data_IF_067465358869
#
_entry.id   IF_067465358869
#
_cell.length_a   1.000
_cell.length_b   1.000
_cell.length_c   1.000
_cell.angle_alpha   90.00
_cell.angle_beta   90.00
_cell.angle_gamma   90.00
#
_symmetry.space_group_name_H-M   'P 1'
#
loop_
_entity.id
_entity.type
_entity.pdbx_description
1 polymer ?
#
# COMPACT_ATOMS: atom_id res chain seq x y z
N UNK A 1 10.35 7.77 -0.32
CA UNK A 1 9.24 8.95 -1.22
C UNK A 1 9.27 9.84 -2.33
N UNK A 2 10.57 9.92 -2.72
CA UNK A 2 11.05 11.09 -3.80
C UNK A 2 10.80 11.00 -5.28
N UNK A 3 10.72 10.21 -6.08
CA UNK A 3 10.49 9.44 -6.94
C UNK A 3 9.35 10.72 -7.94
N UNK A 4 8.36 10.69 -7.27
CA UNK A 4 7.52 11.12 -8.04
C UNK A 4 7.17 12.31 -8.53
N UNK A 5 8.45 13.43 -7.82
CA UNK A 5 8.78 14.61 -8.65
C UNK A 5 9.42 14.53 -10.05
N UNK A 6 10.05 13.86 -10.91
CA UNK A 6 10.29 13.77 -11.63
C UNK A 6 9.55 12.98 -13.12
N UNK A 7 9.30 14.03 -13.78
CA UNK A 7 8.48 13.91 -15.09
C UNK A 7 8.12 13.24 -16.07
N UNK A 8 9.28 11.89 -15.59
CA UNK A 8 9.30 10.84 -16.39
C UNK A 8 8.35 9.91 -16.18
N UNK A 9 7.90 10.00 -15.06
CA UNK A 9 6.54 9.05 -15.09
C UNK A 9 5.21 9.32 -15.21
N UNK A 10 5.22 9.91 -16.03
CA UNK A 10 3.89 10.41 -16.73
C UNK A 10 4.17 10.29 -18.09
N UNK A 11 5.08 9.62 -19.01
CA UNK A 11 5.13 8.89 -20.18
C UNK A 11 5.45 7.59 -19.66
N UNK A 12 5.94 6.71 -18.74
CA UNK A 12 6.22 5.34 -19.05
C UNK A 12 4.99 4.91 -18.73
N UNK A 13 5.02 3.24 -19.74
CA UNK A 13 3.99 2.26 -19.43
C UNK A 13 3.58 2.12 -18.26
N UNK A 14 2.42 1.92 -18.21
CA UNK A 14 1.83 1.32 -16.83
C UNK A 14 1.98 0.17 -16.20
N UNK A 15 2.40 -1.07 -16.98
CA UNK A 15 2.93 -1.53 -16.50
C UNK A 15 4.40 -1.70 -15.83
N UNK A 16 5.47 -0.95 -16.27
CA UNK A 16 6.37 -0.31 -15.90
C UNK A 16 6.07 0.20 -14.32
N UNK A 17 5.76 1.05 -14.07
CA UNK A 17 5.42 1.33 -13.14
C UNK A 17 4.68 0.67 -11.97
N UNK A 18 3.74 -0.32 -12.15
CA UNK A 18 2.90 -1.51 -11.69
C UNK A 18 4.24 -2.28 -11.02
N UNK A 19 4.48 -2.55 -12.07
CA UNK A 19 6.48 -3.85 -11.44
C UNK A 19 7.23 -3.00 -11.03
N UNK A 20 7.80 -1.88 -10.86
CA UNK A 20 8.99 -1.21 -10.35
C UNK A 20 8.37 -0.93 -8.79
N UNK A 21 7.16 -0.86 -8.52
CA UNK A 21 6.84 -0.78 -6.84
C UNK A 21 6.91 -1.85 -6.57
N UNK A 22 6.35 -2.87 -6.87
CA UNK A 22 6.16 -4.51 -6.69
C UNK A 22 7.38 -5.08 -6.44
N UNK A 23 8.14 -5.10 -7.27
CA UNK A 23 9.68 -5.22 -7.04
C UNK A 23 10.59 -4.76 -6.05
N UNK A 24 10.60 -3.54 -6.01
CA UNK A 24 11.11 -2.70 -4.85
C UNK A 24 10.11 -3.53 -3.44
N UNK A 25 8.98 -2.95 -3.59
CA UNK A 25 8.14 -3.95 -2.29
C UNK A 25 8.76 -5.26 -1.86
N UNK A 26 8.77 -5.96 -2.10
CA UNK A 26 9.68 -7.38 -2.48
C UNK A 26 10.71 -7.79 -1.97
N UNK A 27 12.09 -6.58 -2.66
CA UNK A 27 13.34 -6.02 -1.99
C UNK A 27 13.09 -5.35 -0.78
N UNK A 28 12.47 -4.49 -0.12
CA UNK A 28 12.55 -4.43 1.17
C UNK A 28 11.59 -5.14 2.25
N UNK A 29 10.72 -6.31 1.93
CA UNK A 29 10.68 -7.27 2.49
C UNK A 29 11.50 -8.26 2.96
N UNK A 30 12.03 -8.80 1.76
CA UNK A 30 13.26 -9.49 2.08
C UNK A 30 14.52 -9.10 2.69
N UNK A 31 14.94 -7.72 2.81
CA UNK A 31 16.27 -7.44 3.27
C UNK A 31 15.80 -7.18 4.77
N UNK A 32 14.31 -6.36 5.25
CA UNK A 32 14.30 -6.45 6.13
C UNK A 32 14.01 -8.16 6.97
N UNK A 33 13.22 -8.75 6.58
CA UNK A 33 13.30 -10.54 6.77
C UNK A 33 14.20 -10.68 7.13
N UNK A 34 15.51 -10.50 6.09
CA UNK A 34 17.15 -11.08 6.26
C UNK A 34 17.17 -10.47 7.76
N UNK A 35 17.75 -9.36 7.89
CA UNK A 35 18.54 -8.61 9.01
C UNK A 35 17.25 -8.98 10.56
N UNK A 36 16.23 -9.66 10.53
CA UNK A 36 15.19 -9.55 11.69
C UNK A 36 15.68 -11.36 12.16
N UNK A 37 15.55 -12.15 10.94
CA UNK A 37 16.26 -13.71 10.81
C UNK A 37 17.77 -13.43 11.32
N UNK A 38 18.75 -12.97 10.86
CA UNK A 38 20.09 -13.24 11.43
C UNK A 38 20.06 -12.17 12.71
N UNK A 39 19.11 -11.44 13.37
CA UNK A 39 19.00 -11.00 14.46
C UNK A 39 18.34 -12.13 15.86
N UNK A 40 17.97 -12.79 15.25
CA UNK A 40 16.53 -14.05 15.80
C UNK A 40 18.21 -15.22 15.68
N UNK A 41 19.08 -14.90 15.20
CA UNK A 41 20.17 -16.13 15.05
C UNK A 41 21.47 -16.00 16.11
N UNK A 42 21.18 -14.36 16.51
CA UNK A 42 22.61 -14.16 16.92
C UNK A 42 21.86 -13.97 18.66
N UNK A 43 20.60 -14.06 18.61
CA UNK A 43 19.99 -14.03 19.98
C UNK A 43 20.46 -14.57 21.03
N UNK A 44 20.51 -15.98 20.80
CA UNK A 44 21.44 -17.03 21.38
C UNK A 44 22.52 -16.51 22.16
N UNK A 45 23.43 -15.95 21.13
CA UNK A 45 25.21 -15.45 21.41
C UNK A 45 25.14 -14.28 22.01
N UNK A 46 23.89 -13.61 22.31
CA UNK A 46 23.96 -12.36 22.33
C UNK A 46 23.15 -12.53 23.94
N UNK A 47 22.61 -13.60 24.57
CA UNK A 47 22.06 -13.81 25.62
C UNK A 47 23.47 -14.27 26.56
N UNK A 48 24.34 -15.45 25.96
CA UNK A 48 24.84 -16.00 26.54
C UNK A 48 26.10 -14.83 26.61
N UNK A 49 26.37 -14.61 26.23
CA UNK A 49 28.08 -13.55 26.11
C UNK A 49 27.59 -12.70 27.91
N UNK A 50 26.27 -12.14 27.58
CA UNK A 50 25.43 -10.89 28.31
C UNK A 50 25.25 -11.65 29.83
N UNK A 51 25.47 -12.60 29.98
CA UNK A 51 24.74 -13.54 31.10
C UNK A 51 26.20 -13.37 31.99
N UNK A 52 27.18 -14.40 31.04
CA UNK A 52 28.69 -14.51 31.41
C UNK A 52 29.08 -13.34 32.07
N UNK A 53 28.84 -12.30 31.17
CA UNK A 53 29.70 -10.47 32.29
C UNK A 53 28.84 -10.22 32.79
N UNK A 54 27.72 -10.14 33.26
CA UNK A 54 26.77 -10.03 34.13
C UNK A 54 27.39 -10.95 35.68
N UNK A 55 26.93 -12.26 35.33
CA UNK A 55 28.04 -13.06 36.51
C UNK A 55 29.18 -12.64 37.15
N UNK A 56 29.86 -12.18 35.91
CA UNK A 56 31.55 -11.37 36.39
C UNK A 56 31.77 -10.31 37.51
N UNK A 57 30.00 -9.49 37.27
CA UNK A 57 30.32 -8.08 37.81
C UNK A 57 29.06 -8.34 39.55
N UNK A 58 29.67 -8.00 40.57
CA UNK A 58 28.77 -8.13 41.61
C UNK A 58 27.73 -7.44 42.22
N UNK A 59 27.75 -6.37 41.24
CA UNK A 59 26.76 -5.43 41.68
C UNK A 59 25.39 -5.27 40.76
N UNK A 60 25.35 -6.34 39.55
CA UNK A 60 24.53 -5.83 38.35
C UNK A 60 23.67 -7.26 38.85
N UNK A 61 22.69 -7.30 38.90
CA UNK A 61 21.75 -8.43 39.24
C UNK A 61 20.82 -8.40 37.62
N UNK A 62 20.81 -9.13 37.35
CA UNK A 62 20.33 -10.35 36.14
C UNK A 62 18.79 -9.48 35.65
N UNK A 63 18.26 -8.63 36.75
CA UNK A 63 16.93 -8.21 36.65
C UNK A 63 17.00 -6.60 36.31
N UNK A 64 18.34 -6.35 36.44
CA UNK A 64 18.40 -4.56 36.14
C UNK A 64 18.73 -4.43 34.77
N UNK A 65 19.16 -5.45 34.01
CA UNK A 65 19.37 -5.31 32.45
C UNK A 65 17.73 -5.91 32.02
N UNK A 66 16.65 -5.83 32.62
CA UNK A 66 15.72 -6.20 31.71
C UNK A 66 15.01 -4.96 32.60
N UNK A 67 15.28 -4.11 32.81
CA UNK A 67 14.58 -2.72 33.69
C UNK A 67 15.27 -1.90 32.86
N UNK A 68 16.14 -1.91 32.11
CA UNK A 68 16.82 -0.76 31.62
C UNK A 68 16.17 -0.82 30.26
N UNK A 69 16.23 -1.97 29.36
CA UNK A 69 15.04 -2.09 28.33
C UNK A 69 13.98 -1.99 28.41
N UNK A 70 13.28 -1.50 29.52
CA UNK A 70 11.84 -1.08 29.69
C UNK A 70 12.06 0.60 29.87
N UNK A 71 13.30 1.13 30.85
CA UNK A 71 12.97 2.20 30.52
C UNK A 71 13.46 3.14 29.34
N UNK A 72 14.27 2.36 28.82
CA UNK A 72 15.06 2.79 27.50
C UNK A 72 14.02 2.95 26.19
N UNK A 73 13.02 1.66 26.18
CA UNK A 73 12.26 1.90 25.84
C UNK A 73 10.91 2.97 25.75
N UNK A 74 10.72 3.07 27.16
CA UNK A 74 10.22 4.19 27.66
C UNK A 74 10.19 5.69 27.13
N UNK A 75 11.48 5.95 27.37
CA UNK A 75 12.03 7.30 27.13
C UNK A 75 12.41 7.38 25.80
N UNK A 76 12.53 6.00 25.35
CA UNK A 76 12.59 6.27 23.54
C UNK A 76 10.88 7.08 23.03
N UNK A 77 9.70 5.93 23.16
CA UNK A 77 8.72 6.31 23.10
C UNK A 77 8.30 7.50 23.72
N UNK A 78 8.50 7.99 24.75
CA UNK A 78 8.22 9.66 25.12
C UNK A 78 8.85 10.32 24.46
N UNK A 79 10.14 10.16 23.72
CA UNK A 79 10.81 11.96 23.07
C UNK A 79 10.23 11.55 21.71
N UNK A 80 9.49 10.27 21.52
CA UNK A 80 8.97 10.45 19.70
C UNK A 80 7.69 10.64 20.07
N UNK A 81 6.92 10.42 20.98
CA UNK A 81 5.35 10.98 20.83
C UNK A 81 5.17 12.59 21.49
N UNK A 82 6.20 12.97 21.97
CA UNK A 82 6.75 14.24 22.37
C UNK A 82 7.25 15.55 20.87
N UNK A 83 7.90 14.28 20.21
CA UNK A 83 8.63 15.29 18.97
C UNK A 83 7.26 15.31 18.40
N UNK A 84 6.44 14.28 18.03
CA UNK A 84 5.32 14.16 17.06
C UNK A 84 4.33 14.86 17.83
N UNK A 85 3.85 15.36 18.98
CA UNK A 85 3.10 16.24 19.76
C UNK A 85 3.73 17.31 19.50
N UNK A 86 4.91 18.03 19.60
CA UNK A 86 5.35 19.50 18.99
C UNK A 86 5.05 19.69 17.75
N UNK A 87 5.60 19.04 16.93
CA UNK A 87 5.11 19.17 15.33
C UNK A 87 3.82 19.42 14.93
N UNK A 88 2.61 18.77 16.09
CA UNK A 88 1.47 18.87 15.75
C UNK A 88 1.02 20.19 16.31
N UNK A 89 1.30 20.74 17.51
CA UNK A 89 1.27 22.05 18.03
C UNK A 89 2.14 22.81 16.91
N UNK A 90 3.02 22.80 16.64
CA UNK A 90 3.57 23.81 15.52
C UNK A 90 3.06 24.02 14.13
N UNK A 91 2.61 22.80 13.60
CA UNK A 91 1.39 22.84 12.78
C UNK A 91 0.43 23.83 12.79
N UNK A 92 -0.14 23.61 13.94
CA UNK A 92 -1.73 24.16 14.05
C UNK A 92 -1.35 25.85 14.52
N UNK A 93 0.07 26.09 14.86
CA UNK A 93 0.13 27.38 15.37
C UNK A 93 0.68 28.32 14.15
N UNK A 94 1.67 27.57 13.25
CA UNK A 94 2.12 28.23 12.64
C UNK A 94 1.92 27.92 10.21
N UNK A 95 1.12 26.88 10.09
CA UNK A 95 1.05 26.25 8.96
C UNK A 95 -0.67 26.10 8.72
N UNK A 96 -1.66 27.81 8.97
CA UNK A 96 -2.91 27.74 9.12
C UNK A 96 -3.49 27.74 7.35
N UNK A 97 -2.36 28.25 6.66
CA UNK A 97 -3.05 28.34 5.30
C UNK A 97 -2.92 26.48 4.29
N UNK A 98 -1.71 26.15 4.95
CA UNK A 98 -1.36 24.59 4.23
C UNK A 98 -1.04 23.81 5.49
N UNK A 99 -2.22 23.17 6.68
CA UNK A 99 -1.45 22.46 7.93
C UNK A 99 -0.61 21.22 7.05
N UNK A 100 0.16 21.09 7.88
CA UNK A 100 0.87 19.30 7.30
C UNK A 100 0.08 18.29 7.90
N UNK A 101 0.02 17.37 7.34
CA UNK A 101 -1.02 16.55 7.62
C UNK A 101 -1.12 15.51 8.95
N UNK A 102 -0.09 15.45 9.67
CA UNK A 102 -0.27 16.16 11.22
C UNK A 102 -0.67 16.87 11.98
N UNK A 103 -1.31 17.69 11.19
CA UNK A 103 -1.82 18.82 12.22
C UNK A 103 -3.82 18.76 12.27
N UNK A 104 -3.80 17.72 11.72
CA UNK A 104 -5.35 17.41 11.95
C UNK A 104 -5.21 15.73 13.46
N UNK A 105 -4.54 15.48 13.08
CA UNK A 105 -4.56 14.47 14.11
C UNK A 105 -4.71 14.25 15.46
N UNK A 106 -5.97 12.90 15.81
CA UNK A 106 -6.31 12.82 17.03
C UNK A 106 -4.87 12.44 18.30
N UNK A 107 -4.76 12.50 19.21
CA UNK A 107 -4.06 12.10 20.05
C UNK A 107 -3.65 10.64 20.39
N UNK A 108 -4.74 9.90 19.52
CA UNK A 108 -4.67 8.55 19.50
C UNK A 108 -4.01 8.48 18.41
N UNK A 109 -4.17 8.92 16.97
CA UNK A 109 -3.78 9.04 15.62
C UNK A 109 -1.74 8.84 15.91
N UNK A 110 -1.92 9.98 17.13
CA UNK A 110 -0.50 10.33 17.25
C UNK A 110 0.39 9.29 18.37
N UNK A 111 -0.46 8.32 19.26
CA UNK A 111 -0.15 7.40 19.91
C UNK A 111 0.30 5.85 18.82
N UNK A 112 -0.66 6.04 18.02
CA UNK A 112 0.07 5.08 17.02
C UNK A 112 0.59 4.94 16.09
N UNK A 113 1.13 5.97 15.80
CA UNK A 113 2.20 6.55 14.85
C UNK A 113 3.41 6.32 15.81
N UNK A 114 3.73 5.93 17.01
CA UNK A 114 4.35 6.58 18.09
C UNK A 114 4.94 4.90 18.15
N UNK A 115 4.05 4.51 18.00
CA UNK A 115 3.70 2.41 18.10
C UNK A 115 3.89 2.02 17.08
N UNK A 116 3.34 2.13 15.89
CA UNK A 116 3.50 1.49 14.69
C UNK A 116 4.96 1.43 13.90
N UNK A 117 5.75 2.72 14.59
CA UNK A 117 7.51 2.41 13.63
C UNK A 117 8.00 1.30 14.38
N UNK A 118 8.23 0.26 14.06
CA UNK A 118 8.91 -1.23 14.33
C UNK A 118 10.44 -0.60 14.45
N UNK A 119 10.88 -1.19 15.36
CA UNK A 119 12.83 -0.71 15.15
C UNK A 119 13.20 -1.80 14.76
N UNK A 120 14.32 -2.06 14.16
CA UNK A 120 14.77 -3.27 13.58
C UNK A 120 16.44 -2.81 13.33
N UNK A 121 16.34 -2.77 11.42
CA UNK A 121 17.25 -2.81 10.96
C UNK A 121 18.44 -1.72 11.41
N UNK A 122 18.27 -0.79 11.23
CA UNK A 122 18.99 0.90 11.30
C UNK A 122 19.32 0.63 13.23
N UNK A 123 18.73 0.42 13.93
CA UNK A 123 19.10 0.45 15.49
C UNK A 123 20.03 -0.96 15.50
N UNK A 124 19.77 -1.92 14.73
CA UNK A 124 21.23 -3.29 14.41
C UNK A 124 22.36 -2.90 13.85
N UNK A 125 22.02 -2.11 12.75
CA UNK A 125 23.29 -1.47 11.70
C UNK A 125 23.97 -0.68 12.48
N UNK A 126 23.32 -0.03 13.31
CA UNK A 126 24.16 0.81 14.21
C UNK A 126 25.02 0.36 15.31
N UNK A 127 24.50 -0.36 16.00
CA UNK A 127 25.17 -1.32 17.12
C UNK A 127 26.03 -2.05 16.76
N UNK A 128 25.98 -3.07 15.55
CA UNK A 128 26.92 -3.81 14.82
C UNK A 128 28.15 -3.22 14.21
N UNK A 129 27.97 -1.90 14.28
CA UNK A 129 28.92 -0.68 13.36
C UNK A 129 29.98 -0.53 14.31
N UNK A 130 29.89 -0.79 15.87
CA UNK A 130 30.97 -0.75 16.68
C UNK A 130 31.44 -1.18 16.86
N UNK A 131 32.73 -0.79 16.60
CA UNK A 131 34.23 -1.44 16.50
C UNK A 131 34.92 -2.63 17.33
N UNK A 132 35.11 -4.11 17.15
CA UNK A 132 35.34 -4.86 18.46
C UNK A 132 36.36 -4.25 19.04
N UNK A 133 37.31 -3.50 18.35
CA UNK A 133 38.48 -3.10 19.43
C UNK A 133 39.15 -1.76 19.39
N UNK A 134 39.43 -0.78 20.57
CA UNK A 134 40.07 0.39 20.36
C UNK A 134 41.10 0.66 19.31
N UNK A 135 41.09 2.05 18.68
CA UNK A 135 42.81 2.54 18.33
C UNK A 135 44.17 1.74 19.11
N UNK A 136 43.76 1.51 20.42
CA UNK A 136 44.89 0.88 21.11
C UNK A 136 44.87 -0.11 21.04
N UNK A 137 44.01 -0.87 20.78
CA UNK A 137 44.33 -2.59 20.45
C UNK A 137 43.22 -3.18 21.74
N UNK A 138 43.10 -2.57 22.52
CA UNK A 138 42.26 -3.08 23.63
C UNK A 138 40.66 -3.51 23.15
N UNK A 139 40.05 -4.08 23.97
CA UNK A 139 38.37 -4.62 23.58
C UNK A 139 37.75 -3.28 24.03
N UNK A 140 36.52 -2.98 23.08
CA UNK A 140 35.90 -1.88 23.24
C UNK A 140 34.59 -2.61 24.95
N UNK A 141 34.89 -1.37 25.25
CA UNK A 141 34.14 -1.78 26.88
C UNK A 141 33.18 -1.66 26.76
N UNK A 142 31.99 -2.48 27.36
CA UNK A 142 30.71 -2.69 27.57
C UNK A 142 29.84 -2.79 25.84
N UNK A 143 30.46 -3.34 24.50
CA UNK A 143 29.86 -3.56 23.65
C UNK A 143 28.89 -4.33 23.54
N UNK A 144 29.27 -5.65 24.56
CA UNK A 144 28.18 -6.81 24.47
C UNK A 144 27.05 -6.21 25.36
N UNK A 145 26.61 -5.09 26.28
CA UNK A 145 25.87 -4.92 26.84
C UNK A 145 24.67 -3.98 25.77
N UNK A 146 25.56 -3.44 24.67
CA UNK A 146 24.65 -2.07 24.05
C UNK A 146 24.41 -3.28 22.98
N UNK A 147 25.04 -4.17 22.50
CA UNK A 147 24.12 -5.24 21.63
C UNK A 147 23.08 -5.57 22.52
N UNK A 148 23.07 -6.10 23.83
CA UNK A 148 22.34 -6.75 24.72
C UNK A 148 20.93 -5.73 24.51
N UNK A 149 20.83 -4.85 24.57
CA UNK A 149 19.79 -3.50 25.40
C UNK A 149 19.48 -3.04 23.92
N UNK A 150 20.07 -2.96 22.88
CA UNK A 150 19.30 -2.59 21.60
C UNK A 150 18.79 -3.99 20.84
N UNK A 151 19.28 -5.10 21.14
CA UNK A 151 18.69 -6.50 21.06
C UNK A 151 17.42 -6.37 21.69
N UNK A 152 17.28 -6.18 23.02
CA UNK A 152 15.95 -6.18 23.84
C UNK A 152 15.39 -5.47 23.62
N UNK A 153 15.77 -3.93 23.03
CA UNK A 153 15.07 -3.22 22.76
C UNK A 153 14.37 -3.06 21.94
N UNK A 154 14.49 -3.54 20.34
CA UNK A 154 13.99 -4.07 19.58
C UNK A 154 12.79 -5.09 19.73
N UNK A 155 13.35 -6.19 20.01
CA UNK A 155 12.67 -7.39 20.28
C UNK A 155 11.00 -6.91 21.47
N UNK A 156 11.66 -6.28 22.21
CA UNK A 156 10.42 -5.70 23.34
C UNK A 156 9.80 -4.64 22.10
N UNK A 157 10.04 -3.57 21.64
CA UNK A 157 9.06 -2.59 20.71
C UNK A 157 8.21 -3.77 19.99
N UNK A 158 8.93 -4.79 18.96
CA UNK A 158 8.43 -5.83 18.30
C UNK A 158 7.17 -6.24 19.14
N UNK A 159 7.28 -6.82 20.57
CA UNK A 159 6.35 -7.37 20.88
C UNK A 159 4.82 -6.50 21.58
N UNK A 160 5.61 -5.37 22.16
CA UNK A 160 4.46 -4.21 22.39
C UNK A 160 3.94 -3.74 21.10
N UNK A 161 4.62 -3.78 19.84
CA UNK A 161 3.94 -3.38 18.80
C UNK A 161 2.69 -4.06 18.01
N UNK A 162 3.08 -5.31 18.23
CA UNK A 162 2.31 -6.52 17.55
C UNK A 162 0.65 -6.90 18.74
N UNK A 163 0.62 -6.29 19.58
CA UNK A 163 -0.12 -6.25 20.75
C UNK A 163 -0.82 -4.79 21.23
N UNK A 164 -0.05 -3.81 20.52
CA UNK A 164 -1.02 -2.58 20.94
C UNK A 164 -1.67 -1.89 19.65
N UNK A 165 -0.72 -2.11 19.16
CA UNK A 165 -1.34 -1.97 17.28
C UNK A 165 -2.75 -2.20 16.68
N UNK A 166 -3.28 -3.57 17.02
CA UNK A 166 -4.41 -3.99 16.91
C UNK A 166 -5.52 -3.64 18.19
N UNK A 167 -5.07 -3.65 19.33
CA UNK A 167 -6.15 -2.68 20.38
C UNK A 167 -6.37 -1.04 19.73
N UNK A 168 -5.09 -0.61 19.90
CA UNK A 168 -5.05 0.81 19.20
C UNK A 168 -5.94 1.66 18.00
N UNK A 169 -5.80 0.36 17.05
CA UNK A 169 -6.71 0.18 15.73
C UNK A 169 -8.20 0.04 15.54
N UNK A 170 -8.65 -0.76 16.67
CA UNK A 170 -10.13 -1.43 16.73
C UNK A 170 -11.12 -0.27 16.58
N UNK A 171 -11.01 0.96 17.15
CA UNK A 171 -11.99 2.42 17.58
C UNK A 171 -11.23 2.79 16.60
N UNK A 172 -10.58 3.38 15.45
CA UNK A 172 -10.52 4.00 14.46
C UNK A 172 -10.80 3.69 13.03
N UNK A 173 -12.44 4.37 13.74
CA UNK A 173 -13.38 4.55 12.47
C UNK A 173 -13.04 5.92 11.68
N UNK A 174 -12.44 5.89 10.16
CA UNK A 174 -13.51 6.64 9.64
C UNK A 174 -12.81 8.54 9.43
N UNK A 175 -12.28 9.05 9.99
CA UNK A 175 -12.52 10.25 9.79
C UNK A 175 -11.08 11.21 8.81
N UNK A 176 -10.31 9.96 8.93
CA UNK A 176 -9.06 10.35 7.77
C UNK A 176 -9.11 9.58 6.28
N UNK A 177 -9.96 8.45 6.57
CA UNK A 177 -11.06 8.03 4.96
C UNK A 177 -11.84 9.20 4.56
N UNK A 178 -12.94 10.16 5.27
CA UNK A 178 -13.71 11.15 5.09
C UNK A 178 -12.85 11.73 4.17
N UNK A 179 -11.93 12.67 4.79
CA UNK A 179 -11.31 13.78 4.07
C UNK A 179 -10.17 13.15 2.87
N UNK A 180 -9.68 11.56 2.59
CA UNK A 180 -9.08 11.41 1.62
C UNK A 180 -9.94 11.04 0.60
N UNK A 181 -11.28 10.23 1.01
CA UNK A 181 -12.21 10.36 0.14
C UNK A 181 -12.57 11.56 -0.92
N UNK A 182 -13.23 12.60 -0.07
CA UNK A 182 -12.94 14.13 -0.53
C UNK A 182 -12.06 14.23 -1.49
N UNK A 183 -11.17 14.20 -1.25
CA UNK A 183 -9.74 14.79 -2.15
C UNK A 183 -10.02 13.99 -3.30
N UNK A 184 -10.13 12.82 -3.12
CA UNK A 184 -10.09 11.55 -4.18
C UNK A 184 -11.44 11.93 -5.33
N UNK A 185 -12.49 12.29 -4.61
CA UNK A 185 -13.72 12.82 -5.61
C UNK A 185 -13.78 13.56 -5.77
N UNK A 186 -12.56 14.77 -5.22
CA UNK A 186 -12.19 16.56 -5.75
C UNK A 186 -11.61 16.10 -7.45
N UNK A 187 -10.14 15.27 -7.00
CA UNK A 187 -10.00 14.76 -7.97
C UNK A 187 -10.42 13.90 -9.19
N UNK A 188 -11.21 13.01 -9.14
CA UNK A 188 -11.81 12.39 -9.97
C UNK A 188 -12.45 13.09 -10.24
N UNK A 189 -13.46 13.96 -9.95
CA UNK A 189 -14.56 14.96 -11.01
C UNK A 189 -13.67 16.04 -11.78
N UNK A 190 -12.21 16.48 -11.26
CA UNK A 190 -11.54 17.42 -12.14
C UNK A 190 -10.84 16.37 -12.92
N UNK A 191 -10.40 15.53 -12.78
CA UNK A 191 -9.82 14.56 -14.08
C UNK A 191 -10.96 14.44 -15.22
N UNK A 192 -12.37 13.78 -14.67
CA UNK A 192 -13.45 13.18 -15.89
C UNK A 192 -13.84 14.81 -16.63
N UNK A 193 -13.81 15.68 -15.71
CA UNK A 193 -14.49 16.97 -16.81
C UNK A 193 -12.99 17.28 -17.47
N UNK A 194 -11.91 17.51 -17.40
CA UNK A 194 -10.79 17.37 -18.22
C UNK A 194 -11.10 16.55 -19.45
N UNK A 195 -11.34 15.39 -19.09
CA UNK A 195 -10.92 14.16 -19.80
C UNK A 195 -12.59 14.06 -20.75
N UNK A 196 -13.77 14.61 -20.28
CA UNK A 196 -15.46 14.36 -21.76
C UNK A 196 -15.02 15.98 -22.30
N UNK A 197 -14.06 17.23 -21.83
CA UNK A 197 -13.37 17.87 -22.86
C UNK A 197 -12.64 17.48 -24.43
N UNK A 198 -11.86 16.59 -23.64
CA UNK A 198 -10.91 16.23 -24.50
C UNK A 198 -11.56 15.10 -25.58
N UNK A 199 -12.51 14.42 -25.04
CA UNK A 199 -13.92 13.86 -26.01
C UNK A 199 -14.50 14.64 -26.69
N UNK A 200 -14.92 15.22 -26.62
CA UNK A 200 -15.82 16.32 -27.49
C UNK A 200 -14.61 17.14 -28.45
N UNK A 201 -13.93 17.73 -27.85
CA UNK A 201 -12.47 18.18 -29.17
C UNK A 201 -12.25 17.13 -29.94
N UNK A 202 -11.65 15.46 -29.82
CA UNK A 202 -11.97 14.77 -30.51
C UNK A 202 -12.70 13.91 -31.38
N UNK A 203 -14.11 14.65 -30.98
CA UNK A 203 -15.69 14.51 -31.88
C UNK A 203 -15.39 15.86 -32.53
N UNK A 204 -15.26 17.05 -32.36
CA UNK A 204 -15.25 17.50 -33.35
C UNK A 204 -14.03 17.51 -34.37
N UNK A 205 -13.09 17.04 -33.98
CA UNK A 205 -12.08 16.53 -34.80
C UNK A 205 -12.45 15.51 -35.78
N UNK A 206 -13.04 14.67 -35.09
CA UNK A 206 -13.40 13.96 -36.39
C UNK A 206 -14.79 13.92 -37.11
N UNK A 207 -15.27 14.52 -36.34
CA UNK A 207 -16.51 14.89 -37.55
C UNK A 207 -15.89 16.29 -38.60
N UNK A 208 -14.79 16.98 -38.66
CA UNK A 208 -13.98 17.58 -39.46
C UNK A 208 -13.53 17.02 -40.37
N UNK A 209 -12.91 16.07 -40.00
CA UNK A 209 -12.04 14.73 -41.08
C UNK A 209 -12.83 14.21 -42.00
N UNK A 210 -12.59 14.54 -43.22
CA UNK A 210 -13.35 14.31 -44.60
C UNK A 210 -12.94 12.82 -45.05
N UNK A 211 -11.70 12.40 -44.48
CA UNK A 211 -11.16 11.40 -44.53
C UNK A 211 -11.40 9.92 -44.27
N UNK A 212 -11.95 10.01 -42.78
CA UNK A 212 -12.82 8.75 -42.05
C UNK A 212 -13.69 8.37 -42.59
N UNK A 213 -14.88 8.87 -42.90
CA UNK A 213 -15.78 9.15 -43.69
C UNK A 213 -17.06 8.58 -42.56
N UNK A 214 -16.85 8.64 -41.48
CA UNK A 214 -17.52 8.22 -40.25
C UNK A 214 -18.64 8.59 -39.96
N UNK A 215 -19.95 7.75 -39.77
CA UNK A 215 -21.06 7.99 -39.45
C UNK A 215 -21.23 9.25 -38.57
N UNK A 216 -21.78 10.27 -38.48
CA UNK A 216 -21.97 11.31 -37.31
C UNK A 216 -22.86 11.24 -35.81
N UNK A 217 -23.54 10.27 -36.47
CA UNK A 217 -24.53 9.39 -35.46
C UNK A 217 -23.81 8.49 -34.82
N UNK A 218 -22.95 7.61 -35.53
CA UNK A 218 -22.08 6.59 -34.82
C UNK A 218 -21.19 7.23 -33.71
N UNK A 219 -20.98 7.91 -34.10
CA UNK A 219 -19.79 8.99 -33.25
C UNK A 219 -20.20 9.80 -32.04
N UNK A 220 -21.44 10.26 -32.50
CA UNK A 220 -22.41 11.15 -31.08
C UNK A 220 -22.82 9.82 -30.34
N UNK A 221 -22.99 8.90 -30.48
CA UNK A 221 -23.35 7.59 -29.89
C UNK A 221 -22.41 7.59 -29.32
N UNK A 222 -20.95 6.85 -29.34
CA UNK A 222 -20.06 6.34 -29.11
C UNK A 222 -19.59 7.50 -28.02
N UNK A 223 -19.44 8.79 -28.74
CA UNK A 223 -19.08 9.84 -27.39
C UNK A 223 -19.82 9.98 -26.58
N UNK A 224 -21.40 10.02 -26.35
CA UNK A 224 -22.22 9.78 -25.42
C UNK A 224 -22.36 9.01 -24.42
N UNK A 225 -21.99 7.62 -25.10
CA UNK A 225 -21.63 6.55 -24.07
C UNK A 225 -20.55 6.25 -23.36
N UNK A 226 -19.35 7.03 -23.72
CA UNK A 226 -18.20 6.96 -23.15
C UNK A 226 -18.18 8.08 -21.92
N UNK A 227 -18.63 9.55 -22.19
CA UNK A 227 -18.99 10.60 -21.76
C UNK A 227 -20.11 10.39 -20.11
N UNK A 228 -20.90 9.34 -20.58
CA UNK A 228 -21.68 8.82 -19.81
C UNK A 228 -21.12 8.09 -18.85
N UNK A 229 -20.07 7.00 -19.10
CA UNK A 229 -19.46 6.24 -18.30
C UNK A 229 -18.53 6.78 -17.25
N UNK A 230 -17.76 8.64 -18.03
CA UNK A 230 -17.14 9.08 -16.93
C UNK A 230 -17.50 9.71 -16.02
N UNK A 231 -19.20 10.15 -16.16
CA UNK A 231 -20.14 11.03 -15.62
C UNK A 231 -20.39 9.83 -14.18
N UNK A 232 -20.73 8.80 -14.75
CA UNK A 232 -21.81 7.92 -13.33
C UNK A 232 -20.32 6.98 -12.79
N UNK A 233 -19.13 7.32 -12.86
CA UNK A 233 -17.95 7.17 -12.39
C UNK A 233 -17.76 8.65 -11.46
N UNK A 234 -17.76 9.70 -11.48
CA UNK A 234 -17.66 10.76 -10.76
C UNK A 234 -18.92 10.90 -9.71
N UNK A 235 -20.23 10.54 -10.42
CA UNK A 235 -20.98 10.99 -9.42
C UNK A 235 -21.04 10.56 -8.08
N UNK A 236 -20.67 8.95 -7.93
CA UNK A 236 -20.77 8.49 -6.89
C UNK A 236 -21.94 8.41 -6.05
N UNK A 237 -22.96 8.97 -6.28
CA UNK A 237 -23.88 8.94 -5.59
C UNK A 237 -25.01 7.89 -5.20
N UNK A 238 -24.83 6.87 -5.68
CA UNK A 238 -25.31 5.61 -5.59
C UNK A 238 -23.78 4.66 -4.23
N UNK A 239 -24.40 4.54 -3.04
CA UNK A 239 -23.37 3.89 -2.16
C UNK A 239 -22.15 2.79 -3.22
N UNK A 240 -21.10 3.01 -2.76
CA UNK A 240 -20.44 2.38 -3.58
C UNK A 240 -20.55 1.20 -3.80
N UNK A 241 -21.11 0.32 -2.25
CA UNK A 241 -22.13 -0.33 -2.23
C UNK A 241 -23.24 -1.30 -3.67
N UNK A 242 -23.63 0.03 -3.88
CA UNK A 242 -24.82 -0.11 -5.32
C UNK A 242 -24.22 -0.50 -6.54
N UNK A 243 -22.84 0.23 -6.83
CA UNK A 243 -21.88 0.35 -7.60
C UNK A 243 -21.30 -1.15 -7.95
N UNK A 244 -20.85 -1.48 -6.50
CA UNK A 244 -20.62 -2.84 -6.89
C UNK A 244 -21.14 -3.96 -7.46
N UNK A 245 -22.63 -3.68 -6.62
CA UNK A 245 -23.64 -4.71 -6.93
C UNK A 245 -23.92 -4.41 -8.77
N UNK A 246 -24.11 -3.01 -9.37
CA UNK A 246 -24.31 -3.20 -10.40
C UNK A 246 -23.21 -3.82 -11.10
N UNK A 247 -22.24 -3.69 -11.21
CA UNK A 247 -21.46 -4.43 -11.78
C UNK A 247 -21.04 -6.09 -11.77
N UNK A 248 -21.73 -6.62 -10.23
CA UNK A 248 -21.67 -7.87 -10.20
C UNK A 248 -22.89 -8.31 -10.69
N UNK A 249 -23.51 -7.58 -11.14
CA UNK A 249 -25.26 -8.33 -11.64
C UNK A 249 -25.08 -8.07 -13.50
N UNK A 250 -24.17 -7.27 -13.62
CA UNK A 250 -23.85 -6.86 -15.07
C UNK A 250 -23.25 -7.74 -15.57
N UNK A 251 -22.00 -8.19 -14.52
CA UNK A 251 -21.20 -9.41 -15.13
C UNK A 251 -22.16 -10.56 -14.97
N UNK A 252 -22.83 -11.24 -13.81
CA UNK A 252 -23.92 -12.46 -13.71
C UNK A 252 -24.53 -12.72 -14.98
N UNK A 253 -25.05 -11.33 -15.19
CA UNK A 253 -26.10 -11.41 -16.91
C UNK A 253 -25.30 -11.65 -18.06
N UNK A 254 -23.88 -11.27 -18.26
CA UNK A 254 -23.24 -11.58 -18.95
C UNK A 254 -22.51 -13.25 -19.06
N UNK A 255 -22.26 -13.42 -17.95
CA UNK A 255 -21.61 -14.79 -18.10
C UNK A 255 -23.01 -16.04 -18.59
N UNK A 256 -24.47 -15.25 -17.80
CA UNK A 256 -25.24 -15.94 -18.14
C UNK A 256 -25.77 -16.33 -19.75
N UNK A 257 -25.10 -15.00 -20.17
CA UNK A 257 -25.41 -15.63 -22.03
C UNK A 257 -24.24 -15.82 -22.45
N UNK A 258 -23.10 -15.86 -22.24
CA UNK A 258 -22.25 -16.59 -23.25
C UNK A 258 -22.14 -18.24 -22.88
N UNK A 259 -23.07 -18.77 -21.56
CA UNK A 259 -23.43 -19.97 -20.99
C UNK A 259 -24.45 -20.38 -22.51
N UNK A 260 -25.33 -19.33 -22.32
CA UNK A 260 -26.70 -20.37 -23.40
C UNK A 260 -26.51 -19.60 -24.88
N UNK A 261 -25.17 -18.55 -25.25
CA UNK A 261 -24.90 -18.77 -26.18
C UNK A 261 -23.32 -20.40 -26.76
N UNK A 262 -23.00 -20.56 -25.64
CA UNK A 262 -22.10 -21.69 -25.98
C UNK A 262 -23.34 -23.00 -25.98
N UNK A 263 -24.27 -23.17 -25.37
CA UNK A 263 -25.38 -23.87 -25.77
C UNK A 263 -26.06 -24.38 -26.59
N UNK A 264 -25.93 -22.74 -27.69
CA UNK A 264 -26.57 -22.90 -29.30
C UNK A 264 -25.72 -23.66 -30.13
N UNK A 265 -24.38 -23.29 -30.20
CA UNK A 265 -23.15 -23.79 -30.54
C UNK A 265 -23.40 -25.25 -30.33
N UNK A 266 -23.16 -25.99 -29.16
CA UNK A 266 -23.55 -26.98 -29.26
C UNK A 266 -24.88 -28.24 -29.88
N UNK A 267 -25.56 -27.20 -29.79
CA UNK A 267 -27.30 -27.83 -30.45
C UNK A 267 -27.21 -27.55 -31.86
N UNK A 268 -26.19 -26.38 -32.51
CA UNK A 268 -26.51 -26.45 -34.02
C UNK A 268 -25.32 -27.01 -34.20
N UNK A 269 -23.75 -27.38 -34.04
CA UNK A 269 -23.22 -28.73 -34.50
C UNK A 269 -23.90 -29.87 -34.33
N UNK A 270 -25.03 -30.70 -33.19
CA UNK A 270 -25.51 -31.52 -33.41
C UNK A 270 -26.30 -31.91 -34.25
N UNK A 271 -26.95 -30.66 -34.51
CA UNK A 271 -28.32 -30.48 -36.02
C UNK A 271 -27.21 -30.47 -37.27
N UNK A 272 -25.97 -30.38 -37.57
CA UNK A 272 -24.87 -30.33 -38.13
C UNK A 272 -25.07 -29.53 -39.55
N UNK A 273 -25.78 -27.80 -39.04
CA UNK A 273 -25.55 -26.61 -39.11
C UNK A 273 -24.41 -25.54 -39.25
N UNK A 274 -23.30 -26.15 -38.69
CA UNK A 274 -21.94 -25.55 -38.56
C UNK A 274 -20.96 -26.45 -38.83
N UNK A 275 -19.82 -26.39 -39.21
CA UNK A 275 -18.59 -27.19 -39.20
C UNK A 275 -17.79 -27.21 -37.85
N UNK A 276 -16.89 -28.35 -37.83
CA UNK A 276 -16.34 -28.22 -36.22
C UNK A 276 -15.27 -27.53 -36.24
N UNK A 277 -14.54 -26.59 -37.37
CA UNK A 277 -14.23 -25.37 -37.61
C UNK A 277 -14.72 -24.08 -36.81
N UNK A 278 -15.79 -24.28 -37.21
CA UNK A 278 -16.48 -22.93 -37.15
C UNK A 278 -16.67 -23.63 -35.86
N UNK A 279 -17.30 -24.20 -34.84
CA UNK A 279 -17.51 -24.44 -33.77
C UNK A 279 -16.05 -23.83 -32.51
N UNK A 280 -15.10 -24.20 -33.18
CA UNK A 280 -13.59 -23.98 -32.75
C UNK A 280 -12.99 -23.12 -32.23
N UNK A 281 -13.38 -21.89 -33.17
CA UNK A 281 -13.26 -20.52 -33.37
C UNK A 281 -14.27 -19.65 -32.92
N UNK A 282 -15.91 -20.08 -32.66
CA UNK A 282 -16.27 -19.51 -31.99
C UNK A 282 -16.19 -19.50 -30.58
N UNK A 283 -15.96 -20.93 -30.10
CA UNK A 283 -15.99 -21.40 -28.79
C UNK A 283 -14.61 -20.44 -28.41
N UNK A 284 -13.12 -20.16 -28.73
CA UNK A 284 -12.56 -19.60 -28.41
C UNK A 284 -12.60 -18.48 -28.30
N UNK A 285 -13.82 -17.51 -29.44
CA UNK A 285 -13.98 -16.43 -28.91
C UNK A 285 -14.47 -16.15 -27.33
N UNK A 286 -15.41 -17.18 -27.61
CA UNK A 286 -16.17 -16.97 -26.20
C UNK A 286 -15.60 -17.21 -24.92
N UNK A 287 -14.37 -18.03 -24.95
CA UNK A 287 -13.77 -18.11 -23.94
C UNK A 287 -12.74 -16.53 -23.77
N UNK A 288 -12.36 -16.40 -24.56
CA UNK A 288 -11.72 -15.36 -24.53
C UNK A 288 -12.45 -14.11 -23.77
N UNK A 289 -13.56 -13.84 -24.28
CA UNK A 289 -14.56 -12.48 -23.70
C UNK A 289 -14.90 -13.14 -22.05
N UNK A 290 -15.35 -14.77 -21.66
CA UNK A 290 -15.43 -15.33 -20.45
C UNK A 290 -14.40 -14.81 -19.90
N UNK A 291 -12.93 -15.17 -20.16
CA UNK A 291 -11.75 -15.08 -19.54
C UNK A 291 -10.90 -13.19 -19.46
N UNK A 292 -11.95 -12.34 -19.85
CA UNK A 292 -11.84 -10.99 -19.55
C UNK A 292 -13.17 -10.97 -18.35
N UNK A 293 -14.06 -11.76 -17.99
CA UNK A 293 -14.94 -11.24 -17.33
C UNK A 293 -14.35 -11.55 -16.05
N UNK A 294 -13.86 -13.06 -16.26
CA UNK A 294 -13.40 -13.49 -15.02
C UNK A 294 -11.77 -12.67 -14.39
N UNK A 295 -11.16 -12.46 -15.03
CA UNK A 295 -9.50 -11.45 -14.74
C UNK A 295 -9.75 -10.22 -13.59
N UNK A 296 -11.39 -9.58 -13.94
CA UNK A 296 -11.39 -8.44 -13.15
C UNK A 296 -11.50 -8.74 -11.48
N UNK A 297 -10.82 -9.69 -10.90
CA UNK A 297 -11.18 -10.53 -9.42
C UNK A 297 -9.72 -9.87 -8.74
#
# INVERSE_FOLDING_TARGET
MTITRSGVMRTAPLAMRLRANSTWAMLEFVFNGMVFLLLGLQLPDILSSSLVAAEADPNVETWMLFTDIILIYAALMLVRFGWLWTMRKLSQRFLKKKPMEFGSWTTRELLISSVAGVRGAITLAGVLSIPLLLPSGDVFPARYELVFLAAGVILFSLFVGVIALPILLRHIESTDHVQQRKEERLARAATADVAIVAIQKMEERLAADTKENIDNQLLTEVSSRVIGNLRRRVDGRNDVETSILEEQLERRFRLAALRSERGELYHLRATRQISNETLQKLLHDLDLLEALLIEDQ
#
